data_IF_198643939184
#
_entry.id   IF_198643939184
#
_cell.length_a   1.000
_cell.length_b   1.000
_cell.length_c   1.000
_cell.angle_alpha   90.00
_cell.angle_beta   90.00
_cell.angle_gamma   90.00
#
_symmetry.space_group_name_H-M   'P 1'
#
loop_
_entity.id
_entity.type
_entity.pdbx_description
1 polymer ?
#
# COMPACT_ATOMS: atom_id res chain seq x y z
N UNK A 1 2.16 6.31 36.24
CA UNK A 1 3.51 5.63 35.19
C UNK A 1 3.36 4.71 34.08
N UNK A 2 2.28 3.88 35.50
CA UNK A 2 2.15 2.62 34.35
C UNK A 2 1.11 2.41 33.58
N UNK A 3 0.28 3.53 33.19
CA UNK A 3 -0.83 3.58 32.46
C UNK A 3 0.20 3.66 30.92
N UNK A 4 1.11 4.74 31.05
CA UNK A 4 1.65 5.21 29.62
C UNK A 4 1.99 4.18 29.11
N UNK A 5 2.98 3.48 30.43
CA UNK A 5 3.65 2.13 29.42
C UNK A 5 2.70 1.49 28.50
N UNK A 6 1.48 1.17 29.41
CA UNK A 6 0.68 0.41 28.25
C UNK A 6 0.08 0.87 27.08
N UNK A 7 -0.26 2.43 27.09
CA UNK A 7 -0.44 3.26 25.84
C UNK A 7 0.39 2.94 24.99
N UNK A 8 1.69 3.09 24.88
CA UNK A 8 2.96 2.97 24.34
C UNK A 8 2.99 1.60 23.67
N UNK A 9 2.82 0.62 24.47
CA UNK A 9 2.60 -0.55 23.96
C UNK A 9 1.43 -0.84 22.83
N UNK A 10 0.48 -0.68 23.29
CA UNK A 10 -0.98 -0.24 22.37
C UNK A 10 -0.25 0.15 21.24
N UNK A 11 0.23 1.37 20.99
CA UNK A 11 0.51 2.40 20.12
C UNK A 11 1.59 1.40 18.82
N UNK A 12 2.87 1.29 19.51
CA UNK A 12 4.04 0.34 19.44
C UNK A 12 3.19 -0.97 18.24
N UNK A 13 2.22 -1.52 18.67
CA UNK A 13 2.11 -2.84 18.29
C UNK A 13 1.14 -2.31 17.29
N UNK A 14 0.23 -1.45 17.07
CA UNK A 14 -0.46 -1.37 16.46
C UNK A 14 -0.04 -0.30 14.92
N UNK A 15 0.98 -0.03 15.22
CA UNK A 15 1.86 0.47 13.81
C UNK A 15 2.30 -0.46 12.71
N UNK A 16 3.17 -1.84 13.58
CA UNK A 16 3.55 -2.52 12.22
C UNK A 16 2.64 -3.43 11.52
N UNK A 17 1.89 -3.61 12.92
CA UNK A 17 0.29 -4.21 11.51
C UNK A 17 -0.61 -3.47 10.82
N UNK A 18 -1.03 -2.21 10.57
CA UNK A 18 -1.13 -1.02 9.94
C UNK A 18 0.16 -1.37 9.10
N UNK A 19 1.63 -1.28 9.11
CA UNK A 19 2.18 -1.73 8.22
C UNK A 19 2.30 -3.05 7.12
N UNK A 20 2.15 -3.61 7.59
CA UNK A 20 1.67 -5.36 6.87
C UNK A 20 0.60 -5.08 5.97
N UNK A 21 -0.58 -4.60 6.44
CA UNK A 21 -1.62 -4.37 5.75
C UNK A 21 -1.99 -3.63 4.56
N UNK A 22 -1.01 -2.52 4.51
CA UNK A 22 -0.83 -2.29 3.27
C UNK A 22 -0.08 -2.38 1.97
N UNK A 23 0.88 -3.28 1.77
CA UNK A 23 1.46 -3.96 1.10
C UNK A 23 0.52 -4.93 0.76
N UNK A 24 0.25 -5.92 1.35
CA UNK A 24 -1.03 -6.70 1.20
C UNK A 24 -2.18 -6.25 0.51
N UNK A 25 -2.90 -5.09 0.48
CA UNK A 25 -3.74 -4.60 -0.10
C UNK A 25 -3.04 -4.28 -1.27
N UNK A 26 -2.04 -3.69 -0.94
CA UNK A 26 -0.86 -3.47 -2.78
C UNK A 26 -0.92 -4.57 -3.77
N UNK A 27 -0.27 -5.26 -3.19
CA UNK A 27 -0.09 -6.65 -4.04
C UNK A 27 -1.52 -7.44 -4.47
N UNK A 28 -2.81 -7.44 -3.67
CA UNK A 28 -3.87 -7.88 -3.78
C UNK A 28 -4.74 -7.11 -5.34
N UNK A 29 -4.28 -5.42 -5.83
CA UNK A 29 -4.46 -5.31 -6.35
C UNK A 29 -3.49 -5.35 -7.77
N UNK A 30 -3.11 -6.43 -7.39
CA UNK A 30 -1.78 -6.64 -8.89
C UNK A 30 -0.61 -4.99 -8.96
N UNK A 31 -0.42 -4.09 -7.76
CA UNK A 31 -0.03 -3.11 -7.74
C UNK A 31 1.29 -3.64 -7.07
N UNK A 32 2.56 -2.47 -7.43
CA UNK A 32 3.64 -2.18 -7.14
C UNK A 32 4.33 -1.45 -6.11
N UNK A 33 4.81 -1.35 -4.83
CA UNK A 33 5.14 -0.49 -4.07
C UNK A 33 6.51 -0.14 -4.17
N UNK A 34 6.65 1.74 -4.99
CA UNK A 34 7.61 2.35 -5.75
C UNK A 34 7.75 3.66 -4.75
N UNK A 35 8.75 4.45 -4.89
CA UNK A 35 8.74 6.11 -4.71
C UNK A 35 7.82 6.42 -5.24
N UNK A 36 8.07 6.61 -6.79
CA UNK A 36 7.10 6.98 -7.72
C UNK A 36 6.30 6.27 -8.80
N UNK A 37 5.11 6.23 -9.19
CA UNK A 37 5.15 5.73 -10.54
C UNK A 37 5.25 6.19 -11.30
N UNK A 38 5.02 5.31 -12.71
CA UNK A 38 5.37 5.61 -13.77
C UNK A 38 4.12 6.59 -14.52
N UNK A 39 4.40 6.81 -15.73
CA UNK A 39 3.38 8.09 -16.36
C UNK A 39 2.37 6.89 -17.01
N UNK A 40 2.84 5.57 -17.09
CA UNK A 40 1.46 4.69 -17.50
C UNK A 40 0.98 3.90 -16.16
N UNK A 41 1.37 4.19 -14.83
CA UNK A 41 0.97 3.75 -13.53
C UNK A 41 -0.16 4.82 -12.64
N UNK A 42 -1.17 4.54 -12.32
CA UNK A 42 -1.61 5.15 -11.37
C UNK A 42 -1.52 5.07 -10.31
N UNK A 43 -1.55 6.13 -9.21
CA UNK A 43 -1.74 6.04 -7.83
C UNK A 43 -2.50 5.32 -7.00
N UNK A 44 -2.78 4.05 -6.63
CA UNK A 44 -4.22 3.53 -6.01
C UNK A 44 -4.04 3.37 -4.27
N UNK A 45 -2.95 3.59 -3.90
CA UNK A 45 -2.88 3.33 -2.13
C UNK A 45 -1.28 3.61 -1.76
N UNK A 46 -1.33 3.86 -0.28
CA UNK A 46 0.28 3.67 -0.01
C UNK A 46 0.64 2.36 0.46
N UNK A 47 2.25 2.13 0.68
CA UNK A 47 2.83 1.59 0.86
C UNK A 47 3.65 1.50 2.35
N UNK A 48 4.06 0.47 3.11
CA UNK A 48 5.12 0.87 4.39
C UNK A 48 5.82 2.20 3.45
N UNK A 49 6.33 2.48 4.71
CA UNK A 49 7.57 3.81 4.34
C UNK A 49 7.32 5.01 3.48
N UNK A 50 6.23 5.63 3.12
CA UNK A 50 5.47 5.99 3.11
C UNK A 50 5.81 6.04 0.78
N UNK A 51 6.12 4.57 0.76
CA UNK A 51 6.17 4.29 -0.56
C UNK A 51 4.65 4.32 -1.17
N UNK A 52 4.16 4.65 -2.54
CA UNK A 52 3.36 4.30 -3.07
C UNK A 52 2.98 3.07 -4.10
N UNK A 53 1.73 2.98 -3.71
CA UNK A 53 0.66 1.41 -4.48
C UNK A 53 0.67 2.18 -6.27
N UNK A 54 1.49 1.98 -7.05
CA UNK A 54 1.44 1.65 -7.99
C UNK A 54 0.90 0.22 -9.17
N UNK A 55 -0.70 1.26 -9.71
CA UNK A 55 -1.07 0.26 -10.57
C UNK A 55 -0.60 0.51 -11.95
N UNK A 56 -0.51 -0.34 -13.16
CA UNK A 56 -0.04 -0.38 -14.73
C UNK A 56 -1.42 0.22 -15.33
N UNK A 57 -1.68 1.17 -15.53
CA UNK A 57 -3.08 1.22 -16.55
C UNK A 57 -2.90 0.93 -17.62
N UNK A 58 -3.65 -0.68 -17.67
CA UNK A 58 -4.78 -0.86 -19.17
C UNK A 58 -5.13 0.00 -19.80
N UNK A 59 -4.29 -0.07 -21.09
CA UNK A 59 -5.37 0.88 -22.15
C UNK A 59 -6.61 0.80 -22.65
N UNK A 60 -7.82 1.31 -22.40
CA UNK A 60 -9.23 1.42 -22.46
C UNK A 60 -9.20 0.66 -23.68
N UNK A 61 -8.55 0.69 -25.00
CA UNK A 61 -8.80 -0.26 -25.84
C UNK A 61 -7.93 -1.51 -25.91
N UNK A 62 -9.05 -2.22 -25.21
CA UNK A 62 -9.01 -3.65 -24.85
C UNK A 62 -10.45 -4.54 -25.75
N UNK A 63 -9.78 -4.57 -26.95
CA UNK A 63 -10.57 -5.27 -27.86
C UNK A 63 -10.33 -6.76 -27.57
N UNK A 64 -11.28 -7.52 -26.43
CA UNK A 64 -11.22 -8.92 -26.59
C UNK A 64 -11.90 -9.75 -27.90
N UNK A 65 -11.05 -9.78 -28.65
CA UNK A 65 -11.10 -10.99 -29.66
C UNK A 65 -9.83 -12.09 -29.87
N UNK A 66 -10.41 -13.07 -28.14
CA UNK A 66 -9.91 -14.34 -28.30
C UNK A 66 -10.68 -14.97 -27.49
#
# INVERSE_FOLDING_TARGET
MRTFLFLFAVLFLLAPARNAFFDEKCSKLQGRCVNSCQKNEELVALCQKSLKCCLTLQPCWKNTND
#
